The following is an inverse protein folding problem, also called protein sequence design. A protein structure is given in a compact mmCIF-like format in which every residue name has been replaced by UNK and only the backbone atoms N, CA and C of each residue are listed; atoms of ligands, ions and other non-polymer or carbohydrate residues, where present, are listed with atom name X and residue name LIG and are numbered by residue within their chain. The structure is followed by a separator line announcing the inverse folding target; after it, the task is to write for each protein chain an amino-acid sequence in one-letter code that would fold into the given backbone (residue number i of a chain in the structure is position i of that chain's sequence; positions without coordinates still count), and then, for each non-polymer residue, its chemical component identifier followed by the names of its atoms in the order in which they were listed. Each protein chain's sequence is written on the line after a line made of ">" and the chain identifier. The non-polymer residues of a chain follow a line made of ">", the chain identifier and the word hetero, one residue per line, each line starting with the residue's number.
data_IF_837784846407
#
_entry.id   IF_837784846407
#
_cell.length_a   1.000
_cell.length_b   1.000
_cell.length_c   1.000
_cell.angle_alpha   90.00
_cell.angle_beta   90.00
_cell.angle_gamma   90.00
#
_symmetry.space_group_name_H-M   'P 1'
#
loop_
_entity.id
_entity.type
_entity.pdbx_description
1 polymer ?
#
# COMPACT_ATOMS: atom_id res chain seq x y z
N UNK A 1 -1.18 -60.49 12.00
CA UNK A 1 0.15 -59.90 12.11
C UNK A 1 -0.10 -57.88 11.41
N UNK A 2 0.22 -57.18 12.23
CA UNK A 2 0.05 -55.73 12.33
C UNK A 2 1.21 -55.12 11.43
N UNK A 3 0.42 -54.88 10.16
CA UNK A 3 1.74 -53.84 9.49
C UNK A 3 2.04 -52.60 10.29
N UNK A 4 3.13 -52.42 10.42
CA UNK A 4 4.09 -51.03 11.03
C UNK A 4 3.95 -50.25 9.70
N UNK A 5 3.16 -49.48 9.97
CA UNK A 5 3.44 -48.28 8.91
C UNK A 5 4.30 -48.24 8.66
N UNK A 6 5.04 -48.24 7.42
CA UNK A 6 6.84 -46.98 7.46
C UNK A 6 6.18 -45.61 7.92
N UNK A 7 7.07 -45.03 8.89
CA UNK A 7 6.54 -43.78 9.19
C UNK A 7 7.65 -43.13 8.50
N UNK A 8 7.59 -42.68 7.18
CA UNK A 8 8.39 -42.09 6.40
C UNK A 8 9.27 -40.72 6.97
N UNK A 9 10.40 -41.17 7.55
CA UNK A 9 11.44 -39.87 7.66
C UNK A 9 11.37 -38.70 7.47
N UNK A 10 10.71 -37.73 8.57
CA UNK A 10 10.03 -36.55 7.94
C UNK A 10 12.01 -35.79 7.42
N UNK A 11 11.88 -35.68 6.03
CA UNK A 11 13.33 -34.82 5.30
C UNK A 11 13.45 -33.37 5.95
N UNK A 12 14.26 -32.79 6.41
CA UNK A 12 14.54 -31.52 6.70
C UNK A 12 14.62 -31.08 4.98
N UNK A 13 13.88 -29.85 5.12
CA UNK A 13 14.12 -28.66 4.04
C UNK A 13 14.48 -27.59 4.82
N UNK A 14 15.46 -26.62 3.84
CA UNK A 14 16.66 -25.71 4.78
C UNK A 14 15.98 -24.86 3.64
N UNK A 15 15.27 -23.44 3.80
CA UNK A 15 15.15 -22.26 3.47
C UNK A 15 16.80 -21.15 3.59
N UNK A 16 17.23 -21.11 2.69
CA UNK A 16 18.63 -19.97 3.00
C UNK A 16 18.23 -18.86 2.14
N UNK A 17 18.41 -17.93 2.74
CA UNK A 17 17.74 -16.55 2.42
C UNK A 17 18.88 -15.95 2.37
N UNK A 18 19.58 -15.03 1.45
CA UNK A 18 20.45 -13.93 0.98
C UNK A 18 20.10 -12.57 1.12
N UNK A 19 19.44 -11.85 1.89
CA UNK A 19 18.70 -10.93 2.00
C UNK A 19 20.01 -9.91 1.76
N UNK A 20 19.28 -9.25 0.72
CA UNK A 20 19.71 -8.12 -0.02
C UNK A 20 20.53 -8.53 -1.88
N UNK A 21 20.63 -9.80 -1.81
CA UNK A 21 21.61 -10.75 -3.00
C UNK A 21 20.60 -10.26 -4.19
N UNK A 22 20.98 -9.32 -5.26
CA UNK A 22 20.17 -9.27 -6.20
C UNK A 22 20.85 -9.96 -7.04
N UNK A 23 20.52 -9.86 -8.37
CA UNK A 23 20.59 -10.14 -9.66
C UNK A 23 21.06 -8.87 -10.72
N UNK A 24 21.82 -8.49 -11.71
CA UNK A 24 22.74 -7.32 -11.91
C UNK A 24 23.66 -7.77 -12.72
N UNK A 25 23.67 -7.64 -14.54
CA UNK A 25 24.56 -7.54 -15.47
C UNK A 25 25.40 -7.08 -15.02
N UNK A 26 25.53 -5.50 -14.42
CA UNK A 26 26.65 -4.85 -14.72
C UNK A 26 27.69 -5.08 -13.72
N UNK A 27 29.01 -5.17 -13.67
CA UNK A 27 29.77 -5.50 -12.77
C UNK A 27 30.56 -4.50 -11.97
N UNK A 28 30.59 -3.31 -13.17
CA UNK A 28 31.24 -2.05 -12.15
C UNK A 28 30.28 -1.57 -11.11
N UNK A 29 30.93 -1.64 -9.71
CA UNK A 29 30.35 -1.62 -8.59
C UNK A 29 29.42 -2.40 -7.95
N UNK A 30 29.31 -3.95 -8.12
CA UNK A 30 28.49 -4.60 -8.16
C UNK A 30 29.30 -5.53 -7.61
N UNK A 31 29.97 -5.58 -5.73
CA UNK A 31 30.16 -7.08 -5.16
C UNK A 31 29.76 -8.51 -5.42
N UNK A 32 28.57 -8.32 -6.09
CA UNK A 32 27.89 -9.51 -5.99
C UNK A 32 28.85 -10.33 -7.44
N UNK A 33 28.65 -9.48 -8.30
CA UNK A 33 29.36 -10.02 -9.84
C UNK A 33 30.80 -10.22 -9.59
N UNK A 34 31.49 -9.47 -8.80
CA UNK A 34 33.19 -9.29 -8.26
C UNK A 34 33.91 -10.49 -7.72
N UNK A 35 32.93 -11.28 -6.41
CA UNK A 35 32.70 -12.07 -6.00
C UNK A 35 33.08 -13.24 -6.44
N UNK A 36 33.91 -14.30 -5.85
CA UNK A 36 34.88 -15.29 -5.97
C UNK A 36 33.33 -16.27 -5.41
N UNK A 37 32.16 -16.95 -6.33
CA UNK A 37 31.22 -17.51 -5.53
C UNK A 37 30.99 -18.53 -6.47
N UNK A 38 32.14 -19.95 -6.41
CA UNK A 38 32.06 -21.11 -7.44
C UNK A 38 30.80 -21.86 -6.70
N UNK A 39 30.56 -22.17 -5.67
CA UNK A 39 29.10 -23.22 -4.78
C UNK A 39 28.06 -22.35 -5.68
N UNK A 40 28.15 -21.49 -5.63
CA UNK A 40 26.55 -20.48 -6.05
C UNK A 40 26.44 -20.56 -7.37
N UNK A 41 27.77 -20.49 -8.29
CA UNK A 41 27.61 -20.58 -9.94
C UNK A 41 27.52 -21.78 -10.60
N UNK A 42 28.15 -23.49 -9.57
CA UNK A 42 27.96 -24.21 -10.04
C UNK A 42 26.21 -24.36 -9.73
N UNK A 43 25.38 -24.38 -8.73
CA UNK A 43 23.90 -24.04 -8.16
C UNK A 43 22.95 -23.75 -9.35
N UNK A 44 23.66 -22.52 -9.77
CA UNK A 44 22.38 -21.46 -10.53
C UNK A 44 22.77 -22.04 -11.79
N UNK A 45 23.89 -22.97 -12.79
CA UNK A 45 24.08 -23.80 -13.56
C UNK A 45 23.74 -24.83 -13.04
N UNK A 46 23.33 -25.85 -12.42
CA UNK A 46 23.18 -27.21 -12.44
C UNK A 46 21.29 -27.70 -12.32
N UNK A 47 21.08 -26.64 -11.26
CA UNK A 47 19.78 -26.83 -10.38
C UNK A 47 18.61 -25.88 -10.96
N UNK A 48 17.32 -25.73 -11.31
CA UNK A 48 16.14 -25.07 -11.47
C UNK A 48 16.06 -23.84 -10.40
N UNK A 49 16.39 -22.45 -11.16
CA UNK A 49 16.09 -21.54 -10.56
C UNK A 49 14.89 -20.24 -11.32
N UNK A 50 14.60 -19.64 -10.69
CA UNK A 50 13.84 -18.21 -11.43
C UNK A 50 14.10 -16.91 -10.72
N UNK A 51 14.05 -16.10 -11.66
CA UNK A 51 13.83 -15.12 -11.29
C UNK A 51 12.56 -14.13 -10.68
N UNK A 52 12.87 -13.73 -9.47
CA UNK A 52 11.80 -13.05 -9.14
C UNK A 52 11.71 -11.38 -8.78
N UNK A 53 10.65 -10.69 -8.49
CA UNK A 53 10.72 -9.33 -8.39
C UNK A 53 11.05 -8.95 -6.75
N UNK A 54 11.10 -8.24 -6.23
CA UNK A 54 11.52 -7.07 -5.28
C UNK A 54 10.99 -6.35 -4.65
N UNK A 55 9.91 -5.97 -5.57
CA UNK A 55 9.77 -4.38 -5.84
C UNK A 55 8.27 -3.85 -6.40
N UNK A 56 7.74 -2.90 -6.14
CA UNK A 56 6.54 -2.35 -6.52
C UNK A 56 5.65 -3.46 -5.99
N UNK A 57 4.35 -3.72 -6.83
CA UNK A 57 3.35 -4.65 -6.74
C UNK A 57 3.68 -5.72 -6.35
N UNK A 58 4.48 -6.19 -6.95
CA UNK A 58 5.19 -8.01 -6.54
C UNK A 58 5.59 -8.18 -5.39
N UNK A 59 5.72 -7.52 -4.65
CA UNK A 59 5.70 -7.49 -2.81
C UNK A 59 4.85 -6.45 -1.87
N UNK A 60 3.59 -6.17 -2.41
CA UNK A 60 2.74 -5.88 -2.36
C UNK A 60 2.70 -4.26 -1.97
N UNK A 61 3.63 -3.53 -2.38
CA UNK A 61 4.10 -1.76 -2.33
C UNK A 61 3.40 -1.27 -3.55
N UNK A 62 3.32 0.05 -3.38
CA UNK A 62 3.15 0.63 -4.67
C UNK A 62 4.21 0.53 -5.64
N UNK A 63 3.48 0.60 -7.18
CA UNK A 63 4.32 0.86 -8.07
C UNK A 63 5.87 1.48 -8.03
N UNK A 64 6.80 0.76 -8.70
CA UNK A 64 7.85 1.84 -8.78
C UNK A 64 8.87 1.87 -7.12
N UNK A 65 8.17 1.37 -6.35
CA UNK A 65 8.38 1.61 -4.80
C UNK A 65 9.34 0.72 -5.03
N UNK A 66 10.83 0.71 -4.09
CA UNK A 66 11.77 0.03 -4.00
C UNK A 66 11.16 -0.40 -2.25
N UNK A 67 11.85 -2.35 -2.73
CA UNK A 67 11.40 -3.50 -1.64
C UNK A 67 12.13 -3.32 -0.36
N UNK A 68 11.87 -4.17 0.70
CA UNK A 68 12.82 -3.94 1.76
C UNK A 68 12.74 -5.45 2.66
N UNK A 69 13.30 -5.67 3.46
CA UNK A 69 13.55 -6.90 3.95
C UNK A 69 12.22 -7.52 4.78
N UNK A 70 11.33 -6.23 5.12
CA UNK A 70 9.99 -6.72 6.24
C UNK A 70 9.50 -7.18 4.97
N UNK A 71 8.80 -6.80 3.67
CA UNK A 71 8.11 -6.92 3.07
C UNK A 71 8.16 -8.17 2.54
N UNK A 72 9.54 -8.29 2.30
CA UNK A 72 10.36 -9.83 1.53
C UNK A 72 9.71 -11.02 2.07
N UNK A 73 10.09 -11.11 3.65
CA UNK A 73 10.27 -11.73 4.52
C UNK A 73 8.78 -12.28 4.93
N UNK A 74 7.72 -11.10 4.78
CA UNK A 74 6.42 -11.30 4.97
C UNK A 74 5.61 -12.00 4.02
N UNK A 75 6.00 -11.72 2.37
CA UNK A 75 5.33 -12.60 1.59
C UNK A 75 5.97 -14.09 1.23
N UNK A 76 7.31 -14.21 1.31
CA UNK A 76 8.06 -15.12 1.62
C UNK A 76 7.22 -16.41 2.55
N UNK A 77 6.94 -15.52 4.07
CA UNK A 77 6.79 -16.12 5.21
C UNK A 77 5.20 -16.70 4.99
N UNK A 78 4.17 -16.01 4.16
CA UNK A 78 3.22 -15.93 3.79
C UNK A 78 2.45 -16.99 2.36
N UNK A 79 3.49 -17.16 2.24
CA UNK A 79 3.54 -17.65 0.52
C UNK A 79 2.30 -16.85 -0.86
N UNK A 80 2.65 -15.83 0.11
CA UNK A 80 1.71 -14.96 -1.24
C UNK A 80 2.00 -13.31 -1.00
N UNK A 81 1.52 -12.29 -2.34
CA UNK A 81 1.58 -10.86 -1.93
C UNK A 81 0.58 -10.99 -0.85
N UNK A 82 1.75 -9.69 -0.24
CA UNK A 82 0.39 -9.06 1.33
C UNK A 82 0.44 -7.68 0.51
N UNK A 83 0.05 -7.07 0.63
CA UNK A 83 -0.19 -5.47 0.27
C UNK A 83 -0.16 -4.93 1.40
N UNK A 84 0.68 -4.05 1.08
CA UNK A 84 0.93 -3.01 2.43
C UNK A 84 -0.63 -1.89 2.38
N UNK A 85 -0.61 -1.73 4.09
CA UNK A 85 -1.96 -0.60 3.54
C UNK A 85 -2.46 0.44 2.64
N UNK A 86 -1.42 1.41 2.12
CA UNK A 86 -1.27 1.93 1.40
C UNK A 86 -2.31 1.14 -0.22
N UNK A 87 -1.17 0.33 -0.15
CA UNK A 87 -1.57 -0.23 -2.06
C UNK A 87 -2.69 -1.29 -1.59
N UNK A 88 -3.16 -1.64 -0.46
CA UNK A 88 -4.57 -2.72 -0.37
C UNK A 88 -5.62 -1.76 -0.22
N UNK A 89 -5.77 -0.46 0.35
CA UNK A 89 -6.55 0.71 0.14
C UNK A 89 -6.78 1.11 -1.45
N UNK A 90 -5.54 1.44 -2.09
CA UNK A 90 -5.85 2.16 -3.47
C UNK A 90 -6.33 0.18 -4.09
N UNK A 91 -6.23 -0.49 -4.01
CA UNK A 91 -6.77 -1.54 -4.77
C UNK A 91 -7.87 -2.05 -4.41
N UNK A 92 -8.56 -1.73 -2.88
CA UNK A 92 -9.98 -1.70 -2.96
C UNK A 92 -10.90 -0.73 -3.56
N UNK A 93 -10.40 0.64 -3.79
CA UNK A 93 -10.89 1.52 -4.39
C UNK A 93 -11.19 0.87 -5.66
N UNK A 94 -10.29 0.74 -6.58
CA UNK A 94 -10.26 0.41 -7.89
C UNK A 94 -11.01 -0.89 -8.37
N UNK A 95 -11.02 -2.07 -7.29
CA UNK A 95 -11.99 -3.49 -7.07
C UNK A 95 -13.30 -3.14 -7.00
N UNK A 96 -13.59 -1.81 -6.12
CA UNK A 96 -15.11 -1.66 -5.84
C UNK A 96 -15.15 -1.92 -4.69
N UNK A 97 -13.72 -2.94 -3.46
CA UNK A 97 -14.56 -3.35 -2.22
C UNK A 97 -14.49 -2.31 -1.08
N UNK A 98 -13.62 -1.59 -1.39
CA UNK A 98 -13.96 -0.02 -0.74
C UNK A 98 -15.24 0.24 -0.30
N UNK A 99 -15.75 0.04 -1.26
CA UNK A 99 -17.51 0.49 -1.02
C UNK A 99 -18.36 -0.87 -0.61
N UNK A 100 -18.05 -1.52 -0.16
CA UNK A 100 -18.46 -2.75 1.17
C UNK A 100 -18.24 -2.37 1.94
N UNK A 101 -17.35 -1.78 2.32
CA UNK A 101 -16.37 -1.82 3.65
C UNK A 101 -17.68 -1.45 4.58
N UNK A 102 -18.31 -2.37 5.89
CA UNK A 102 -19.15 -2.43 6.75
C UNK A 102 -18.42 -1.04 7.70
N UNK A 103 -17.43 -1.19 8.01
CA UNK A 103 -17.13 -0.01 9.10
C UNK A 103 -17.82 1.41 8.38
N UNK A 104 -17.29 1.91 6.90
CA UNK A 104 -17.31 2.89 6.20
C UNK A 104 -19.31 3.36 6.14
N UNK A 105 -19.93 1.97 5.91
CA UNK A 105 -21.13 1.90 5.41
C UNK A 105 -21.57 1.95 6.62
N UNK A 106 -21.48 1.94 7.42
CA UNK A 106 -22.31 1.74 9.39
C UNK A 106 -22.15 3.78 9.04
N UNK A 107 -20.53 4.35 8.99
CA UNK A 107 -20.59 5.75 9.05
C UNK A 107 -21.84 6.23 8.49
N UNK A 108 -21.50 5.79 7.37
CA UNK A 108 -22.69 6.45 6.51
C UNK A 108 -24.05 6.59 6.84
N UNK A 109 -24.71 5.14 6.96
CA UNK A 109 -25.94 4.85 7.98
C UNK A 109 -25.99 6.05 8.54
N UNK A 110 -25.27 5.72 9.57
CA UNK A 110 -25.95 6.89 10.76
C UNK A 110 -25.94 8.25 10.66
N UNK A 111 -25.05 8.67 9.40
CA UNK A 111 -25.49 10.06 9.03
C UNK A 111 -26.83 10.24 8.35
N UNK A 112 -27.14 9.48 7.56
CA UNK A 112 -27.97 9.52 7.10
C UNK A 112 -29.76 9.47 7.88
N UNK A 113 -29.65 8.26 9.16
CA UNK A 113 -30.39 7.70 10.16
C UNK A 113 -30.79 9.53 10.99
N UNK A 114 -29.23 9.98 11.30
CA UNK A 114 -29.43 11.17 12.43
C UNK A 114 -29.27 12.58 11.62
N UNK A 115 -29.56 12.22 10.16
CA UNK A 115 -29.61 13.69 9.26
C UNK A 115 -28.37 14.54 9.67
N UNK A 116 -27.30 13.78 10.06
CA UNK A 116 -25.97 14.46 10.50
C UNK A 116 -25.01 14.79 9.23
N UNK A 117 -23.68 15.40 9.77
CA UNK A 117 -22.58 15.27 8.48
C UNK A 117 -21.85 14.57 8.90
N UNK A 118 -21.24 13.82 7.71
CA UNK A 118 -19.62 13.12 7.72
C UNK A 118 -18.46 14.00 7.52
N UNK A 119 -17.67 13.69 8.25
CA UNK A 119 -16.28 14.88 8.38
C UNK A 119 -15.04 13.53 8.40
N UNK A 120 -14.50 14.03 6.77
CA UNK A 120 -13.44 13.47 6.52
C UNK A 120 -12.29 14.25 6.47
N UNK A 121 -11.14 13.81 7.32
CA UNK A 121 -9.98 14.29 7.88
C UNK A 121 -8.98 13.66 7.84
N UNK A 122 -8.04 14.23 7.15
CA UNK A 122 -6.19 13.37 6.88
C UNK A 122 -5.70 14.50 6.46
N UNK A 123 -4.25 13.96 6.11
CA UNK A 123 -2.83 14.57 5.28
C UNK A 123 -3.19 14.23 4.17
N UNK A 124 -3.66 15.85 3.07
CA UNK A 124 -4.11 15.73 1.85
C UNK A 124 -2.68 16.23 1.17
N UNK A 125 -2.65 14.94 0.70
CA UNK A 125 -1.72 15.29 -0.67
C UNK A 125 -1.43 13.47 -1.45
N UNK A 126 -0.38 13.34 -2.09
CA UNK A 126 0.13 11.98 -2.64
C UNK A 126 1.34 11.79 -2.07
N UNK A 127 2.01 12.32 -1.36
CA UNK A 127 3.20 11.79 -0.63
C UNK A 127 2.78 10.12 -0.26
N UNK A 128 1.64 9.71 -0.07
CA UNK A 128 1.61 7.83 0.13
C UNK A 128 2.28 7.67 1.58
N UNK A 129 3.51 8.34 2.57
CA UNK A 129 3.60 7.77 3.43
C UNK A 129 2.66 7.75 4.48
N UNK A 130 1.45 8.60 4.88
CA UNK A 130 0.53 8.71 5.88
C UNK A 130 -0.53 8.31 5.31
N UNK A 131 -1.07 9.04 4.75
CA UNK A 131 -2.20 8.88 3.55
C UNK A 131 -1.91 9.42 2.02
N UNK A 132 -3.17 9.13 1.28
CA UNK A 132 -3.03 9.52 -0.43
C UNK A 132 -4.27 10.10 -0.64
N UNK A 133 -4.21 10.81 -1.35
CA UNK A 133 -5.06 11.94 -2.12
C UNK A 133 -6.50 11.15 -2.62
N UNK A 134 -6.11 10.47 -3.30
CA UNK A 134 -6.78 9.13 -4.33
C UNK A 134 -7.99 8.59 -2.97
N UNK A 135 -7.30 8.24 -1.92
CA UNK A 135 -8.21 7.24 -0.45
C UNK A 135 -9.78 8.51 -0.05
N UNK A 136 -8.89 10.08 -0.28
CA UNK A 136 -10.42 10.77 -0.27
C UNK A 136 -11.07 11.06 -0.98
N UNK A 137 -10.76 10.80 -1.97
CA UNK A 137 -11.24 10.46 -3.48
C UNK A 137 -12.47 9.55 -3.66
N UNK A 138 -12.02 8.18 -3.01
CA UNK A 138 -12.73 7.38 -2.96
C UNK A 138 -14.03 7.65 -1.68
N UNK A 139 -13.49 8.35 -0.85
CA UNK A 139 -15.03 8.46 0.34
C UNK A 139 -15.47 9.24 -0.19
N UNK A 140 -15.39 9.96 -0.84
CA UNK A 140 -16.14 11.52 -1.82
C UNK A 140 -17.17 10.44 -2.32
N UNK A 141 -16.84 9.94 -3.31
CA UNK A 141 -17.69 8.78 -4.31
C UNK A 141 -18.53 7.88 -3.30
N UNK A 142 -18.33 7.43 -2.25
CA UNK A 142 -18.45 6.72 -1.34
C UNK A 142 -20.23 7.55 -0.22
N UNK A 143 -19.89 8.91 -0.50
CA UNK A 143 -21.18 9.61 0.04
C UNK A 143 -21.88 9.89 -0.52
N UNK A 144 -21.22 10.54 -2.30
CA UNK A 144 -21.96 10.28 -3.43
C UNK A 144 -23.12 9.24 -3.54
N UNK A 145 -22.23 8.25 -3.81
CA UNK A 145 -23.46 7.41 -3.93
C UNK A 145 -24.39 6.67 -2.61
N UNK A 146 -23.98 7.21 -1.59
CA UNK A 146 -24.71 7.37 -0.66
C UNK A 146 -26.01 7.70 -0.17
N UNK A 147 -25.89 9.06 -1.19
CA UNK A 147 -26.55 10.44 -1.32
C UNK A 147 -26.53 10.96 -0.27
N UNK A 148 -25.29 11.01 0.59
CA UNK A 148 -25.06 12.40 1.13
C UNK A 148 -24.73 13.84 1.07
N UNK A 149 -25.22 14.19 1.64
CA UNK A 149 -25.63 15.95 1.18
C UNK A 149 -24.50 16.96 2.33
N UNK A 150 -24.24 16.47 3.79
CA UNK A 150 -23.45 17.06 4.41
C UNK A 150 -22.31 16.32 4.82
N UNK A 151 -21.33 16.46 3.72
CA UNK A 151 -19.85 16.28 3.59
C UNK A 151 -18.64 17.86 3.90
N UNK A 152 -17.99 17.30 4.97
CA UNK A 152 -17.18 18.36 5.35
C UNK A 152 -15.55 17.46 5.11
N UNK A 153 -14.94 18.13 4.56
CA UNK A 153 -12.94 18.04 4.53
C UNK A 153 -12.67 19.07 5.23
N UNK A 154 -11.50 18.67 6.30
CA UNK A 154 -10.58 18.43 6.85
C UNK A 154 -9.40 18.88 6.47
N UNK A 155 -8.60 19.61 5.99
CA UNK A 155 -7.73 19.48 4.97
C UNK A 155 -6.18 19.70 5.90
N UNK A 156 -5.47 17.95 6.23
CA UNK A 156 -4.29 18.80 6.94
C UNK A 156 -2.99 18.90 6.24
N UNK A 157 -2.62 19.56 5.62
CA UNK A 157 -1.69 20.24 4.76
C UNK A 157 -0.61 19.13 5.18
N UNK A 158 0.64 19.14 3.85
CA UNK A 158 1.31 18.44 3.88
C UNK A 158 2.81 18.83 4.11
N UNK A 159 3.82 18.60 2.72
CA UNK A 159 4.90 19.76 3.24
C UNK A 159 6.35 19.29 3.43
N UNK A 160 6.36 18.08 3.88
CA UNK A 160 7.42 17.07 4.33
C UNK A 160 7.85 15.76 3.46
N UNK A 161 6.32 15.15 2.94
CA UNK A 161 6.66 13.80 2.20
C UNK A 161 6.32 14.35 0.85
N UNK A 162 5.92 15.64 0.97
CA UNK A 162 5.70 16.40 -0.63
C UNK A 162 6.33 17.79 -0.42
N UNK A 163 6.50 18.73 -1.61
CA UNK A 163 7.04 19.74 -1.61
C UNK A 163 6.47 20.75 -0.79
N UNK A 164 7.47 21.40 0.18
CA UNK A 164 6.43 22.61 1.15
C UNK A 164 5.76 23.76 0.59
N UNK A 165 5.49 23.94 -0.43
CA UNK A 165 4.18 24.68 -1.02
C UNK A 165 3.44 23.76 -1.85
N UNK A 166 3.39 22.90 -1.81
CA UNK A 166 1.94 22.08 -2.88
C UNK A 166 1.06 22.16 -2.32
N UNK A 167 0.80 22.64 -0.49
CA UNK A 167 -0.67 21.80 -0.20
C UNK A 167 -1.54 23.09 -0.84
N UNK A 168 -0.95 24.31 -1.08
CA UNK A 168 -2.76 24.69 -1.99
C UNK A 168 -2.98 23.81 -3.34
N UNK A 169 -2.11 23.00 -4.33
CA UNK A 169 -2.60 22.26 -5.04
C UNK A 169 -3.45 21.43 -5.38
N UNK A 170 -2.92 20.97 -3.87
CA UNK A 170 -3.82 19.54 -3.30
C UNK A 170 -5.08 20.12 -2.65
N UNK A 171 -5.27 21.16 -2.36
CA UNK A 171 -6.69 21.82 -2.22
C UNK A 171 -7.24 22.04 -3.40
N UNK A 172 -6.57 22.77 -3.94
CA UNK A 172 -7.59 22.97 -5.24
C UNK A 172 -8.12 22.01 -6.41
N UNK A 173 -7.42 20.29 -5.85
CA UNK A 173 -7.74 19.79 -7.02
C UNK A 173 -8.78 18.87 -5.77
N UNK A 174 -8.64 18.65 -4.89
CA UNK A 174 -10.18 18.27 -3.58
C UNK A 174 -10.97 18.90 -3.96
N UNK A 175 -10.77 20.18 -4.27
CA UNK A 175 -12.20 21.37 -4.36
C UNK A 175 -12.70 21.07 -5.78
N UNK A 176 -11.81 20.77 -6.80
CA UNK A 176 -12.12 20.08 -8.14
C UNK A 176 -13.23 18.86 -8.09
N UNK A 177 -12.60 17.89 -7.32
CA UNK A 177 -13.15 16.93 -7.33
C UNK A 177 -14.24 16.68 -6.52
N UNK A 178 -14.70 17.45 -5.33
CA UNK A 178 -16.13 17.53 -4.83
C UNK A 178 -16.91 18.65 -6.03
N UNK A 179 -16.46 19.36 -6.92
CA UNK A 179 -17.40 19.81 -7.89
C UNK A 179 -17.79 18.89 -8.79
N UNK A 180 -17.09 18.28 -9.43
CA UNK A 180 -16.98 17.16 -10.28
C UNK A 180 -17.64 15.86 -10.05
N UNK A 181 -17.91 15.52 -8.37
CA UNK A 181 -18.98 14.19 -7.94
C UNK A 181 -20.17 15.32 -7.24
N UNK A 182 -20.17 16.47 -7.15
CA UNK A 182 -21.74 17.20 -6.96
C UNK A 182 -21.80 17.39 -5.01
N UNK A 183 -20.13 16.58 -4.52
CA UNK A 183 -20.71 16.39 -2.85
C UNK A 183 -19.09 16.95 -1.86
N UNK A 184 -19.65 17.47 -0.91
CA UNK A 184 -18.70 17.51 0.03
C UNK A 184 -18.12 18.76 -0.20
N UNK A 185 -17.89 20.09 0.60
CA UNK A 185 -17.17 21.44 1.29
C UNK A 185 -15.44 21.22 2.01
N UNK A 186 -14.69 22.20 1.68
CA UNK A 186 -13.75 22.10 2.45
C UNK A 186 -14.09 22.72 3.82
N UNK A 187 -14.07 22.52 4.97
CA UNK A 187 -14.27 22.88 6.34
C UNK A 187 -13.27 23.43 6.75
N UNK A 188 -12.00 22.98 7.01
CA UNK A 188 -10.86 23.60 7.81
C UNK A 188 -9.45 23.05 6.77
N UNK A 189 -8.38 24.42 6.65
CA UNK A 189 -6.91 23.60 6.16
C UNK A 189 -6.18 24.02 7.47
N UNK A 190 -5.48 23.35 7.66
CA UNK A 190 -4.06 23.71 8.46
C UNK A 190 -2.87 22.32 7.91
N UNK A 191 -1.74 23.54 8.94
CA UNK A 191 -0.82 23.17 8.45
C UNK A 191 -0.82 21.78 9.13
N UNK A 192 0.79 20.89 8.40
CA UNK A 192 0.73 19.36 9.61
C UNK A 192 1.61 19.36 10.87
N UNK A 193 2.31 20.81 10.84
CA UNK A 193 2.82 20.79 12.61
C UNK A 193 1.69 20.93 13.19
N UNK A 194 0.44 21.22 13.22
CA UNK A 194 -0.47 21.49 14.35
C UNK A 194 -1.28 20.55 13.73
N UNK A 195 -1.38 19.79 12.91
CA UNK A 195 -2.22 18.91 12.77
C UNK A 195 -1.63 17.47 13.21
N UNK A 196 -0.58 17.32 12.80
CA UNK A 196 -0.29 15.81 13.57
C UNK A 196 1.68 15.76 13.76
N UNK A 197 2.08 16.68 13.72
CA UNK A 197 3.75 16.19 14.26
C UNK A 197 3.73 17.30 15.58
#
# INVERSE_FOLDING_TARGET
>A
MLERSKIMAKRPVVLLIMDGFGINEREDYNAIAQAKKPNLDMIMKTYPWKKGYASGLAVGLPDGQMGNSEVGHMNMGAGRIIYQELTRITKEIEDGDFFKNEALLSAVKNCKEKNSALHLMGLLSDGGVHSHITHMYGLLELAKKAGLEKVYLHCFLDGRDTPPKSGRDFVADAVAKMNELGVGKVATVMGRYYAMD
#
